data_IF_300933779256
#
_entry.id   IF_300933779256
#
_cell.length_a   1.000
_cell.length_b   1.000
_cell.length_c   1.000
_cell.angle_alpha   90.00
_cell.angle_beta   90.00
_cell.angle_gamma   90.00
#
_symmetry.space_group_name_H-M   'P 1'
#
loop_
_entity.id
_entity.type
_entity.pdbx_description
1 polymer ?
#
# COMPACT_ATOMS: atom_id res chain seq x y z
N UNK A 1 2.56 6.14 -1.02
CA UNK A 1 1.70 5.14 -1.71
C UNK A 1 1.40 3.66 -1.60
N UNK A 2 2.83 3.15 -0.79
CA UNK A 2 3.06 1.47 -0.67
C UNK A 2 1.54 1.24 0.72
N UNK A 3 1.22 2.09 1.82
CA UNK A 3 0.32 1.70 2.94
C UNK A 3 -1.12 1.95 1.71
N UNK A 4 -1.42 2.33 0.81
CA UNK A 4 -2.52 3.01 0.43
C UNK A 4 -3.41 1.48 0.13
N UNK A 5 -3.13 0.32 -0.70
CA UNK A 5 -3.59 -0.73 -1.02
C UNK A 5 -4.31 -1.33 0.68
N UNK A 6 -3.36 -1.74 1.66
CA UNK A 6 -3.57 -2.07 3.20
C UNK A 6 -4.72 -1.26 3.13
N UNK A 7 -4.76 -0.19 4.12
CA UNK A 7 -6.18 0.32 4.45
C UNK A 7 -6.88 0.58 3.29
N UNK A 8 -7.03 0.92 2.07
CA UNK A 8 -8.37 0.43 1.55
C UNK A 8 -9.10 -0.60 1.34
N UNK A 9 -8.05 -2.00 1.49
CA UNK A 9 -8.30 -3.19 1.68
C UNK A 9 -9.28 -3.90 3.07
N UNK A 10 -8.11 -3.30 3.98
CA UNK A 10 -8.56 -3.79 5.42
C UNK A 10 -8.72 -2.69 6.19
N UNK A 11 -8.85 -1.60 6.19
CA UNK A 11 -9.41 -0.56 6.96
C UNK A 11 -8.31 0.08 7.88
N UNK A 12 -8.42 1.22 8.63
CA UNK A 12 -7.84 1.69 9.22
C UNK A 12 -7.50 1.43 10.79
N UNK A 13 -8.61 0.41 11.31
CA UNK A 13 -8.71 -0.43 12.47
C UNK A 13 -7.52 -1.68 12.58
N UNK A 14 -6.32 -1.41 12.55
CA UNK A 14 -5.36 -2.09 12.90
C UNK A 14 -5.26 -2.37 14.40
N UNK A 15 -4.70 -3.86 14.78
CA UNK A 15 -4.76 -3.86 16.43
C UNK A 15 -3.47 -3.51 16.97
N UNK A 16 -2.32 -3.88 15.82
CA UNK A 16 -0.63 -3.20 15.89
C UNK A 16 -0.16 -3.37 14.97
N UNK A 17 1.08 -2.60 14.69
CA UNK A 17 2.18 -2.82 13.80
C UNK A 17 3.58 -2.42 14.49
N UNK A 18 4.24 -3.24 13.56
CA UNK A 18 5.98 -3.34 13.86
C UNK A 18 6.66 -2.36 12.79
N UNK A 19 7.37 -1.52 13.00
CA UNK A 19 7.90 -1.07 11.83
C UNK A 19 9.90 -1.54 12.07
N UNK A 20 10.31 -2.19 11.00
CA UNK A 20 11.23 -3.07 10.92
C UNK A 20 12.62 -2.26 10.09
N UNK A 21 13.89 -1.38 10.39
CA UNK A 21 14.04 -0.10 9.66
C UNK A 21 15.63 -0.62 9.36
N UNK A 22 16.32 -0.04 8.75
CA UNK A 22 17.84 -0.34 7.95
C UNK A 22 18.02 1.28 7.95
N UNK A 23 19.19 2.22 8.92
CA UNK A 23 19.24 3.96 8.29
C UNK A 23 20.77 3.88 7.48
N UNK A 24 20.83 4.70 6.88
CA UNK A 24 21.98 5.01 5.81
C UNK A 24 23.17 5.47 7.54
N UNK A 25 24.10 4.98 7.16
CA UNK A 25 25.71 5.58 7.91
C UNK A 25 26.14 6.66 7.24
N UNK A 26 25.40 7.83 7.20
CA UNK A 26 25.90 9.23 7.03
C UNK A 26 25.57 10.17 7.86
N UNK A 27 25.81 11.14 7.60
CA UNK A 27 25.52 12.35 8.77
C UNK A 27 24.00 12.70 7.90
N UNK A 28 23.25 12.18 7.11
CA UNK A 28 21.74 12.23 6.81
C UNK A 28 20.89 10.97 6.88
N UNK A 29 20.42 10.87 8.27
CA UNK A 29 20.13 9.39 8.52
C UNK A 29 18.53 9.18 7.39
N UNK A 30 18.79 8.63 6.50
CA UNK A 30 17.48 8.07 5.85
C UNK A 30 17.13 6.41 5.32
N UNK A 31 15.90 6.34 5.83
CA UNK A 31 15.90 4.89 5.51
C UNK A 31 16.53 4.26 4.10
N UNK A 32 17.23 3.00 4.20
CA UNK A 32 17.65 2.32 2.87
C UNK A 32 16.91 1.20 3.16
N UNK A 33 16.09 0.57 3.77
CA UNK A 33 15.03 -0.99 4.15
C UNK A 33 14.18 -0.33 5.28
N UNK A 34 12.78 -0.41 4.66
CA UNK A 34 11.36 -0.23 5.72
C UNK A 34 10.90 -1.89 5.39
N UNK A 35 10.60 -2.12 6.64
CA UNK A 35 9.47 -3.36 6.41
C UNK A 35 8.65 -3.09 7.90
N UNK A 36 7.30 -3.17 7.15
CA UNK A 36 6.10 -2.58 7.90
C UNK A 36 5.09 -3.68 8.29
N UNK A 37 5.22 -4.46 9.27
CA UNK A 37 4.09 -5.34 9.51
C UNK A 37 2.60 -5.42 10.59
N UNK A 38 1.70 -5.17 9.77
CA UNK A 38 0.13 -5.06 10.86
C UNK A 38 -0.58 -6.59 10.87
N UNK A 39 -1.29 -6.61 11.90
CA UNK A 39 -1.82 -6.60 12.71
C UNK A 39 -3.56 -6.33 12.68
N UNK A 40 -4.42 -6.72 12.10
CA UNK A 40 -5.61 -6.51 12.27
C UNK A 40 -6.96 -7.43 12.73
N UNK A 41 -7.81 -7.20 13.09
CA UNK A 41 -9.03 -8.22 13.80
C UNK A 41 -9.10 -9.78 12.97
N UNK A 42 -8.83 -9.76 11.91
CA UNK A 42 -8.64 -10.90 11.10
C UNK A 42 -8.04 -11.41 9.82
N UNK A 43 -7.32 -10.62 9.43
CA UNK A 43 -5.93 -10.01 8.72
C UNK A 43 -4.50 -9.46 9.14
N UNK A 44 -3.52 -9.98 8.41
CA UNK A 44 -2.55 -9.55 8.44
C UNK A 44 -1.88 -9.03 7.10
N UNK A 45 -1.34 -7.59 7.58
CA UNK A 45 -0.75 -7.30 6.23
C UNK A 45 1.04 -6.74 6.39
N UNK A 46 1.45 -6.91 5.25
CA UNK A 46 3.27 -6.58 5.79
C UNK A 46 3.47 -5.86 4.07
N UNK A 47 4.36 -4.98 4.31
CA UNK A 47 5.17 -4.37 2.98
C UNK A 47 6.11 -4.04 3.35
N UNK A 48 7.35 -3.67 2.10
CA UNK A 48 8.67 -3.45 2.20
C UNK A 48 8.48 -2.51 1.00
N UNK A 49 9.83 -1.61 1.65
CA UNK A 49 9.81 -0.39 0.60
C UNK A 49 11.81 -0.12 0.75
N UNK A 50 12.19 -0.38 -0.03
CA UNK A 50 13.76 -0.33 0.24
C UNK A 50 14.24 0.79 -1.02
N UNK A 51 15.07 1.57 -0.75
CA UNK A 51 15.88 2.23 -2.05
C UNK A 51 17.41 1.01 -1.92
N UNK A 52 18.06 0.45 -0.88
CA UNK A 52 19.10 -0.41 -0.69
C UNK A 52 19.01 -1.85 -1.40
N UNK A 53 17.42 -2.42 -1.53
CA UNK A 53 17.38 -3.76 -2.12
C UNK A 53 16.47 -3.55 -3.07
N UNK A 54 16.54 -4.52 -3.92
CA UNK A 54 15.42 -4.77 -5.03
C UNK A 54 14.44 -5.49 -4.44
N UNK A 55 13.08 -5.67 -4.78
CA UNK A 55 12.21 -6.40 -4.75
C UNK A 55 11.19 -6.65 -5.81
N UNK A 56 10.60 -7.86 -5.80
CA UNK A 56 9.83 -8.09 -7.16
C UNK A 56 8.89 -6.75 -7.23
N UNK A 57 8.32 -5.68 -6.10
CA UNK A 57 7.19 -4.96 -6.43
C UNK A 57 5.87 -4.88 -7.14
N UNK A 58 5.69 -6.60 -6.65
CA UNK A 58 4.05 -7.06 -7.29
C UNK A 58 3.33 -6.99 -5.88
N UNK A 59 1.94 -6.78 -5.61
CA UNK A 59 0.91 -6.43 -4.92
C UNK A 59 0.15 -8.53 -4.97
N UNK A 60 0.19 -9.06 -3.61
CA UNK A 60 -0.50 -10.34 -3.73
C UNK A 60 -1.50 -10.22 -2.50
N UNK A 61 -2.90 -10.28 -2.27
CA UNK A 61 -4.38 -10.68 -1.65
C UNK A 61 -4.28 -11.52 -1.33
N UNK A 62 -4.26 -12.53 -0.32
CA UNK A 62 -4.36 -13.78 0.16
C UNK A 62 -5.74 -13.90 0.57
N UNK A 63 -6.64 -14.70 0.05
CA UNK A 63 -7.48 -15.59 0.53
C UNK A 63 -7.73 -16.63 1.44
N UNK A 64 -8.67 -17.32 1.44
CA UNK A 64 -8.82 -18.65 1.66
C UNK A 64 -9.22 -19.62 1.00
N UNK A 65 -9.69 -19.07 -0.55
CA UNK A 65 -10.26 -19.84 -1.76
C UNK A 65 -9.34 -19.52 -2.66
N UNK A 66 -8.55 -18.61 -2.63
CA UNK A 66 -7.37 -18.16 -3.61
C UNK A 66 -6.64 -16.95 -3.47
N UNK A 67 -6.04 -16.40 -4.32
CA UNK A 67 -5.45 -14.75 -4.14
C UNK A 67 -5.13 -13.92 -5.01
N UNK A 68 -5.61 -12.45 -5.18
CA UNK A 68 -5.21 -11.64 -6.13
C UNK A 68 -3.81 -11.42 -6.35
N UNK A 69 -3.37 -11.50 -7.46
CA UNK A 69 -1.81 -11.16 -8.08
C UNK A 69 -2.02 -10.11 -9.08
N UNK A 70 -1.04 -8.95 -8.35
CA UNK A 70 -0.97 -7.91 -9.31
C UNK A 70 0.28 -7.34 -9.42
N UNK A 71 0.72 -8.09 -10.82
CA UNK A 71 2.30 -8.15 -11.08
C UNK A 71 2.94 -6.79 -10.78
N UNK A 72 4.74 -5.96 -10.81
CA UNK A 72 5.29 -6.04 -10.74
C UNK A 72 5.27 -4.59 -12.08
N UNK A 73 5.41 -3.45 -12.08
CA UNK A 73 5.34 -2.79 -10.64
C UNK A 73 3.85 -2.58 -10.82
N UNK A 74 3.48 -2.98 -9.26
CA UNK A 74 1.59 -2.89 -8.99
C UNK A 74 0.90 -1.73 -9.34
N UNK A 75 1.86 -0.16 -9.02
CA UNK A 75 1.47 0.75 -9.44
C UNK A 75 1.51 1.26 -10.85
N UNK A 76 1.79 0.39 -11.96
CA UNK A 76 1.93 0.99 -13.23
C UNK A 76 1.25 -0.03 -14.13
N UNK A 77 0.89 -1.51 -13.28
CA UNK A 77 0.11 -2.75 -14.10
C UNK A 77 -1.00 -1.98 -15.10
N UNK A 78 -1.59 -2.96 -16.43
CA UNK A 78 -2.64 -2.73 -16.69
C UNK A 78 -3.66 -3.93 -16.94
N UNK A 79 -2.48 -4.85 -16.06
CA UNK A 79 -4.14 -6.28 -15.46
C UNK A 79 -3.77 -6.88 -13.99
N UNK A 80 -5.03 -7.63 -13.59
CA UNK A 80 -4.50 -8.21 -12.12
C UNK A 80 -4.98 -9.68 -12.50
N UNK A 81 -5.08 -10.97 -11.65
CA UNK A 81 -5.40 -11.87 -11.84
C UNK A 81 -5.47 -12.22 -10.26
N UNK A 82 -7.30 -13.07 -10.38
CA UNK A 82 -7.66 -14.15 -9.32
C UNK A 82 -6.86 -15.62 -9.75
N UNK A 83 -6.39 -15.70 -8.75
CA UNK A 83 -5.73 -17.38 -8.77
C UNK A 83 -6.11 -18.26 -8.02
N UNK A 84 -7.05 -19.43 -8.29
CA UNK A 84 -7.32 -20.69 -7.33
C UNK A 84 -6.45 -21.48 -7.43
N UNK A 85 -7.23 -22.59 -6.58
CA UNK A 85 -5.87 -24.00 -6.40
C UNK A 85 -6.23 -24.53 -7.41
N UNK A 86 -7.47 -24.71 -8.24
CA UNK A 86 -7.89 -25.17 -9.63
C UNK A 86 -7.52 -24.00 -10.71
N UNK A 87 -6.37 -24.28 -11.31
CA UNK A 87 -5.79 -23.38 -12.24
C UNK A 87 -6.89 -22.96 -13.69
N UNK A 88 -7.89 -24.42 -13.91
CA UNK A 88 -8.50 -23.67 -14.72
C UNK A 88 -9.96 -22.88 -14.62
N UNK A 89 -9.84 -22.35 -13.28
CA UNK A 89 -10.50 -20.81 -12.66
C UNK A 89 -9.87 -19.84 -12.29
N UNK A 90 -8.84 -19.69 -12.86
CA UNK A 90 -7.89 -18.15 -13.11
C UNK A 90 -8.79 -17.45 -13.48
N UNK A 91 -8.81 -16.64 -13.36
CA UNK A 91 -9.41 -15.40 -14.03
C UNK A 91 -8.40 -13.68 -14.10
N UNK A 92 -7.95 -13.46 -15.73
CA UNK A 92 -7.34 -11.94 -15.48
C UNK A 92 -8.18 -11.09 -16.04
N UNK A 93 -7.81 -9.93 -15.49
CA UNK A 93 -8.44 -8.93 -15.36
C UNK A 93 -7.71 -7.57 -16.23
N UNK A 94 -8.24 -7.04 -17.21
CA UNK A 94 -7.55 -6.00 -17.97
C UNK A 94 -7.90 -4.85 -17.44
N UNK A 95 -7.19 -3.94 -17.28
CA UNK A 95 -7.91 -2.70 -17.89
C UNK A 95 -7.06 -1.36 -18.17
N UNK A 96 -7.39 -0.24 -19.23
CA UNK A 96 -6.18 0.49 -19.60
C UNK A 96 -5.97 1.51 -18.77
N UNK A 97 -4.87 1.78 -18.43
CA UNK A 97 -3.84 3.08 -17.62
C UNK A 97 -4.33 3.92 -18.77
N UNK A 98 -5.10 5.29 -18.33
CA UNK A 98 -5.24 6.35 -18.56
C UNK A 98 -3.78 7.24 -18.33
N UNK A 99 -2.52 7.51 -19.03
CA UNK A 99 -1.67 8.46 -18.03
C UNK A 99 -1.06 7.56 -16.77
N UNK A 100 -0.58 8.70 -16.19
CA UNK A 100 -0.16 8.37 -14.55
C UNK A 100 -1.06 8.82 -13.74
N UNK A 101 -2.48 8.77 -13.77
CA UNK A 101 -3.03 9.00 -12.67
C UNK A 101 -3.45 10.83 -12.44
N UNK A 102 -2.82 11.69 -12.52
CA UNK A 102 -2.34 13.03 -12.34
C UNK A 102 -3.70 13.20 -13.00
N UNK A 103 -4.02 13.34 -14.19
CA UNK A 103 -5.38 13.66 -14.96
C UNK A 103 -6.80 13.02 -14.00
N UNK A 104 -6.86 12.16 -13.75
CA UNK A 104 -7.97 11.49 -12.58
C UNK A 104 -7.86 12.18 -11.59
N UNK A 105 -6.85 12.31 -10.83
CA UNK A 105 -6.87 13.35 -9.44
C UNK A 105 -7.60 14.82 -10.10
N UNK A 106 -6.77 15.42 -10.45
CA UNK A 106 -7.35 16.73 -10.87
C UNK A 106 -8.69 17.01 -11.70
N UNK A 107 -9.10 16.13 -12.04
CA UNK A 107 -10.61 15.93 -12.62
C UNK A 107 -11.40 15.48 -11.12
N UNK A 108 -11.19 14.43 -10.09
CA UNK A 108 -11.73 13.96 -9.42
C UNK A 108 -11.77 15.94 -8.21
N UNK A 109 -10.57 16.00 -8.25
CA UNK A 109 -10.56 17.34 -7.05
C UNK A 109 -11.25 18.47 -7.89
N UNK A 110 -11.77 18.66 -9.13
CA UNK A 110 -12.78 19.59 -9.59
C UNK A 110 -13.91 19.37 -9.49
N UNK A 111 -14.19 18.74 -10.09
CA UNK A 111 -15.47 17.59 -9.38
C UNK A 111 -15.97 18.03 -8.00
N UNK A 112 -14.87 17.64 -6.58
CA UNK A 112 -15.57 18.11 -5.75
C UNK A 112 -15.71 19.41 -5.30
N UNK A 113 -14.87 20.28 -5.80
CA UNK A 113 -15.16 21.74 -5.70
C UNK A 113 -16.28 22.36 -6.56
N UNK A 114 -16.93 21.76 -7.52
CA UNK A 114 -17.63 21.91 -8.02
C UNK A 114 -19.30 21.53 -7.56
N UNK A 115 -18.96 20.21 -7.03
CA UNK A 115 -20.40 19.62 -6.14
C UNK A 115 -20.40 20.42 -4.86
N UNK A 116 -19.70 21.11 -3.93
CA UNK A 116 -19.08 21.24 -3.10
C UNK A 116 -19.57 20.33 -1.85
N UNK A 117 -18.90 19.13 -2.61
CA UNK A 117 -18.86 17.88 -1.68
C UNK A 117 -17.61 17.44 -2.03
N UNK A 118 -16.84 16.26 -0.74
CA UNK A 118 -15.88 15.88 -0.61
C UNK A 118 -15.75 14.39 -1.41
N UNK A 119 -16.09 14.19 -2.74
CA UNK A 119 -16.00 13.14 -3.61
C UNK A 119 -14.44 13.04 -4.00
N UNK A 120 -13.67 12.73 -2.38
CA UNK A 120 -12.45 11.87 -2.57
C UNK A 120 -12.23 10.52 -2.88
N UNK A 121 -11.84 9.89 -4.05
CA UNK A 121 -11.28 9.07 -4.00
C UNK A 121 -10.54 8.10 -2.92
N UNK A 122 -9.64 9.05 -1.74
CA UNK A 122 -9.21 8.60 -0.80
C UNK A 122 -10.36 8.39 0.36
N UNK A 123 -11.05 7.96 1.15
CA UNK A 123 -11.13 8.51 3.00
C UNK A 123 -10.16 8.99 3.27
N UNK A 124 -11.29 9.78 4.66
CA UNK A 124 -9.96 10.59 5.17
C UNK A 124 -9.48 9.68 6.51
N UNK A 125 -10.10 8.95 6.91
CA UNK A 125 -10.03 8.20 8.00
C UNK A 125 -8.39 7.21 7.35
N UNK A 126 -8.53 7.12 5.83
CA UNK A 126 -7.26 5.88 5.34
C UNK A 126 -6.11 7.40 5.32
N UNK A 127 -6.55 8.72 4.63
CA UNK A 127 -5.47 9.24 5.31
C UNK A 127 -4.93 9.66 6.44
N UNK A 128 -5.53 10.07 7.13
CA UNK A 128 -4.78 9.74 8.76
C UNK A 128 -4.54 8.69 9.23
N UNK A 129 -5.01 7.56 8.70
CA UNK A 129 -3.93 6.49 9.08
C UNK A 129 -2.85 6.20 8.59
N UNK A 130 -2.45 6.43 7.13
CA UNK A 130 -1.08 6.87 6.71
C UNK A 130 -0.13 8.00 7.30
N UNK A 131 -0.99 8.97 7.59
CA UNK A 131 -0.03 10.30 8.14
C UNK A 131 0.21 9.76 9.45
N UNK A 132 -0.17 8.83 10.26
CA UNK A 132 0.41 8.57 11.54
C UNK A 132 0.83 6.92 11.81
N UNK A 133 0.91 6.29 10.25
CA UNK A 133 2.28 5.05 10.25
C UNK A 133 3.07 6.08 10.52
N UNK A 134 3.60 6.90 9.32
CA UNK A 134 4.44 7.91 8.81
C UNK A 134 5.14 8.82 10.57
N UNK A 135 4.44 8.88 10.84
CA UNK A 135 4.61 9.47 12.41
C UNK A 135 5.07 8.95 12.95
N UNK A 136 4.61 8.10 13.34
CA UNK A 136 5.07 6.79 14.26
C UNK A 136 6.46 6.24 14.05
N UNK A 137 6.51 6.31 12.83
CA UNK A 137 7.96 5.91 11.97
C UNK A 137 9.25 7.31 12.67
N UNK A 138 8.64 8.27 12.43
CA UNK A 138 9.84 9.74 12.83
C UNK A 138 9.47 9.95 14.06
N UNK A 139 9.20 9.58 15.00
CA UNK A 139 9.21 9.56 16.63
C UNK A 139 9.81 8.08 17.22
N UNK A 140 10.15 6.98 16.12
CA UNK A 140 10.94 5.99 16.73
C UNK A 140 9.48 4.98 17.45
N UNK A 141 8.16 5.11 17.48
CA UNK A 141 7.19 4.53 17.89
C UNK A 141 6.67 3.37 17.05
N UNK A 142 7.01 2.12 18.14
CA UNK A 142 6.97 0.89 16.95
C UNK A 142 7.92 0.39 16.41
N UNK A 143 9.35 1.10 16.47
CA UNK A 143 10.36 1.07 15.45
C UNK A 143 11.62 0.11 16.07
N UNK A 144 11.75 -0.85 14.99
CA UNK A 144 13.19 -1.94 15.74
C UNK A 144 14.65 -1.70 14.61
N UNK A 145 15.71 -1.16 14.88
CA UNK A 145 16.79 -0.71 13.89
C UNK A 145 17.24 -2.61 13.59
N UNK A 146 17.92 -2.29 12.22
CA UNK A 146 18.99 -3.29 12.03
C UNK A 146 20.01 -2.70 12.23
N UNK A 147 20.87 -3.78 13.04
CA UNK A 147 22.41 -3.11 12.86
C UNK A 147 22.91 -3.32 11.83
#
# INVERSE_FOLDING_TARGET
MALLPIFQLLGANYKRKTIITSLADSDVKFDLFSKIDFLFPAATASIKVAKGAKSEEALVVTGTEGYGYIPAPWWKTDYFELRFENPGENQRFFYQLDGEGIRLELVSFLRSIEAGSRELCLDEDIGRAITEVLQDFYQGKDVEYLA
#
